data_IF_947141261919
#
_entry.id   IF_947141261919
#
_cell.length_a   1.000
_cell.length_b   1.000
_cell.length_c   1.000
_cell.angle_alpha   90.00
_cell.angle_beta   90.00
_cell.angle_gamma   90.00
#
_symmetry.space_group_name_H-M   'P 1'
#
loop_
_entity.id
_entity.type
_entity.pdbx_description
1 polymer ?
#
# COMPACT_ATOMS: atom_id res chain seq x y z
N UNK A 1 3.44 9.50 -22.24
CA UNK A 1 3.06 8.93 -21.19
C UNK A 1 1.84 9.64 -20.27
N UNK A 2 1.80 11.26 -20.10
CA UNK A 2 1.29 11.87 -19.30
C UNK A 2 -0.23 12.08 -20.15
N UNK A 3 0.06 12.86 -21.24
CA UNK A 3 -1.33 13.02 -22.59
C UNK A 3 -1.72 11.26 -22.39
N UNK A 4 -1.03 10.63 -22.79
CA UNK A 4 -2.19 9.23 -22.64
C UNK A 4 -2.79 8.68 -21.58
N UNK A 5 -2.62 9.22 -20.52
CA UNK A 5 -2.91 9.08 -19.07
C UNK A 5 -4.25 10.09 -19.18
N UNK A 6 -3.99 11.23 -19.34
CA UNK A 6 -5.13 12.51 -19.59
C UNK A 6 -6.17 12.27 -20.27
N UNK A 7 -5.74 11.48 -21.37
CA UNK A 7 -7.16 10.84 -22.79
C UNK A 7 -7.25 10.06 -21.65
N UNK A 8 -7.08 8.78 -21.11
CA UNK A 8 -7.49 7.71 -20.80
C UNK A 8 -8.48 8.13 -19.63
N UNK A 9 -8.12 8.82 -18.74
CA UNK A 9 -8.99 9.53 -17.45
C UNK A 9 -10.12 10.34 -18.67
N UNK A 10 -10.28 11.23 -18.90
CA UNK A 10 -10.85 11.77 -19.90
C UNK A 10 -12.46 10.73 -20.14
N UNK A 11 -11.65 10.01 -21.28
CA UNK A 11 -12.22 8.68 -21.94
C UNK A 11 -13.45 8.29 -20.60
N UNK A 12 -12.76 7.81 -19.73
CA UNK A 12 -13.17 6.72 -18.40
C UNK A 12 -14.44 8.20 -17.68
N UNK A 13 -14.07 9.43 -17.62
CA UNK A 13 -15.10 10.10 -17.39
C UNK A 13 -16.23 10.52 -17.84
N UNK A 14 -16.10 10.53 -19.43
CA UNK A 14 -17.23 10.34 -20.42
C UNK A 14 -18.19 9.39 -20.10
N UNK A 15 -17.36 7.93 -20.24
CA UNK A 15 -17.74 6.33 -19.36
C UNK A 15 -19.12 6.31 -18.47
N UNK A 16 -18.28 7.24 -17.14
CA UNK A 16 -18.80 7.45 -15.94
C UNK A 16 -20.49 8.18 -16.00
N UNK A 17 -19.88 9.29 -16.42
CA UNK A 17 -21.22 10.52 -16.99
C UNK A 17 -22.62 9.88 -18.00
N UNK A 18 -22.19 9.18 -18.94
CA UNK A 18 -23.18 8.06 -20.04
C UNK A 18 -23.55 7.47 -19.23
N UNK A 19 -23.16 6.57 -18.51
CA UNK A 19 -23.39 5.58 -17.24
C UNK A 19 -24.19 5.96 -16.44
N UNK A 20 -24.32 7.30 -15.58
CA UNK A 20 -25.18 7.26 -14.94
C UNK A 20 -26.18 8.10 -15.30
N UNK A 21 -25.95 8.82 -16.87
CA UNK A 21 -27.26 9.40 -17.33
C UNK A 21 -28.62 8.55 -17.33
N UNK A 22 -27.52 7.43 -18.21
CA UNK A 22 -28.81 5.82 -18.96
C UNK A 22 -28.98 5.38 -17.69
N UNK A 23 -28.69 5.21 -16.42
CA UNK A 23 -28.73 4.02 -15.37
C UNK A 23 -29.48 5.13 -14.32
N UNK A 24 -30.22 6.76 -14.85
CA UNK A 24 -30.89 7.29 -13.80
C UNK A 24 -32.22 7.17 -13.24
N UNK A 25 -32.39 5.12 -13.81
CA UNK A 25 -33.83 5.00 -12.94
C UNK A 25 -33.79 4.96 -11.86
N UNK A 26 -34.43 4.92 -10.89
CA UNK A 26 -34.91 4.80 -9.38
C UNK A 26 -35.43 4.07 -8.81
N UNK A 27 -34.52 3.10 -8.23
CA UNK A 27 -34.96 2.60 -7.22
C UNK A 27 -35.25 2.73 -5.70
N UNK A 28 -36.00 1.77 -5.20
CA UNK A 28 -36.77 2.37 -4.32
C UNK A 28 -35.66 1.23 -3.17
N UNK A 29 -34.49 1.95 -2.74
CA UNK A 29 -33.92 1.18 -1.32
C UNK A 29 -34.84 0.83 0.08
N UNK A 30 -35.33 -0.24 -0.12
CA UNK A 30 -35.90 -1.17 1.63
C UNK A 30 -35.10 -1.28 2.28
N UNK A 31 -34.67 -1.59 3.08
CA UNK A 31 -33.65 -2.08 4.21
C UNK A 31 -34.16 -2.11 5.77
N UNK A 32 -34.69 -3.46 5.63
CA UNK A 32 -35.87 -3.47 7.15
C UNK A 32 -36.44 -1.92 7.68
N UNK A 33 -36.23 -1.65 8.92
CA UNK A 33 -37.42 -0.75 8.92
C UNK A 33 -36.50 0.66 9.44
N UNK A 34 -35.53 0.72 8.72
CA UNK A 34 -34.06 1.96 9.28
C UNK A 34 -34.15 2.93 7.72
N UNK A 35 -34.24 1.91 6.34
CA UNK A 35 -34.29 2.85 5.42
C UNK A 35 -35.55 2.60 4.52
N UNK A 36 -35.76 3.65 3.83
CA UNK A 36 -36.44 3.39 3.26
C UNK A 36 -36.57 4.81 2.26
N UNK A 37 -35.89 4.57 1.15
CA UNK A 37 -35.17 5.99 0.41
C UNK A 37 -35.49 5.51 -1.36
N UNK A 38 -36.14 6.35 -1.97
CA UNK A 38 -35.70 6.21 -3.72
C UNK A 38 -34.58 6.95 -3.77
N UNK A 39 -33.58 5.96 -4.42
CA UNK A 39 -32.23 7.08 -5.27
C UNK A 39 -31.88 5.76 -6.55
N UNK A 40 -31.33 6.58 -7.56
CA UNK A 40 -31.18 6.31 -8.87
C UNK A 40 -29.99 5.21 -8.20
N UNK A 41 -30.19 4.47 -9.34
CA UNK A 41 -29.54 3.10 -9.27
C UNK A 41 -27.88 3.48 -9.52
N UNK A 42 -27.52 4.27 -10.35
CA UNK A 42 -25.92 4.50 -10.65
C UNK A 42 -25.33 4.97 -9.30
N UNK A 43 -26.38 5.56 -8.63
CA UNK A 43 -25.53 6.11 -6.93
C UNK A 43 -25.38 5.08 -6.16
N UNK A 44 -26.07 3.98 -6.11
CA UNK A 44 -25.86 2.87 -5.46
C UNK A 44 -24.73 2.16 -5.62
N UNK A 45 -24.56 1.94 -7.12
CA UNK A 45 -23.17 1.24 -7.85
C UNK A 45 -22.04 2.13 -7.77
N UNK A 46 -21.92 3.06 -7.66
CA UNK A 46 -20.85 4.21 -7.16
C UNK A 46 -20.48 3.74 -5.41
N UNK A 47 -21.39 4.10 -4.91
CA UNK A 47 -21.21 3.82 -3.54
C UNK A 47 -20.71 2.66 -3.00
N UNK A 48 -21.27 1.23 -3.92
CA UNK A 48 -20.81 0.23 -3.58
C UNK A 48 -19.26 0.12 -3.94
N UNK A 49 -18.98 0.78 -5.28
CA UNK A 49 -17.75 0.56 -6.01
C UNK A 49 -16.68 1.60 -4.96
N UNK A 50 -16.74 2.67 -4.72
CA UNK A 50 -16.61 3.85 -3.56
C UNK A 50 -16.11 2.69 -2.17
N UNK A 51 -16.93 1.86 -1.74
CA UNK A 51 -16.46 1.04 -1.10
C UNK A 51 -15.24 0.08 -0.53
N UNK A 52 -15.49 -0.43 -1.96
CA UNK A 52 -14.78 -1.06 -2.68
C UNK A 52 -13.12 -1.06 -2.86
N UNK A 53 -13.08 0.14 -3.36
CA UNK A 53 -11.74 1.09 -3.51
C UNK A 53 -11.21 1.55 -1.95
N UNK A 54 -12.06 1.66 -1.05
CA UNK A 54 -11.69 2.14 0.25
C UNK A 54 -11.09 0.98 0.98
N UNK A 55 -12.25 -0.33 0.87
CA UNK A 55 -11.03 -1.74 1.45
C UNK A 55 -9.99 -1.85 1.37
N UNK A 56 -9.83 -2.18 -0.22
CA UNK A 56 -8.87 -2.33 -1.36
C UNK A 56 -7.36 -1.32 -0.58
N UNK A 57 -7.66 0.09 -0.14
CA UNK A 57 -6.49 0.70 -0.11
C UNK A 57 -6.72 0.48 1.09
N UNK A 58 -6.77 0.32 2.42
CA UNK A 58 -7.22 0.24 3.82
C UNK A 58 -6.46 -1.64 3.71
N UNK A 59 -6.39 -2.48 2.71
CA UNK A 59 -5.38 -3.33 2.88
C UNK A 59 -3.89 -3.00 2.21
N UNK A 60 -4.21 -2.71 1.11
CA UNK A 60 -2.61 -2.49 0.85
C UNK A 60 -1.55 -1.40 2.02
N UNK A 61 -2.23 -1.00 2.67
CA UNK A 61 -1.52 0.25 4.34
C UNK A 61 -1.14 -0.65 4.75
N UNK A 62 -2.19 -1.79 5.18
CA UNK A 62 -2.14 -3.13 6.09
C UNK A 62 -0.63 -4.02 5.40
N UNK A 63 -0.79 -4.19 4.50
CA UNK A 63 0.19 -5.14 3.45
C UNK A 63 1.51 -4.35 3.49
N UNK A 64 1.85 -3.20 3.16
CA UNK A 64 2.89 -2.36 3.50
C UNK A 64 3.67 -2.20 4.41
N UNK A 65 2.96 -1.86 5.80
CA UNK A 65 3.20 -2.28 7.19
C UNK A 65 3.53 -3.41 7.77
N UNK A 66 3.23 -4.75 7.48
CA UNK A 66 3.99 -5.90 7.65
C UNK A 66 4.97 -6.28 6.75
N UNK A 67 5.41 -5.59 5.35
CA UNK A 67 6.60 -5.38 4.56
C UNK A 67 7.75 -4.92 5.40
N UNK A 68 7.19 -3.59 4.99
CA UNK A 68 8.34 -2.46 5.86
C UNK A 68 8.69 -3.06 7.53
N UNK A 69 7.84 -4.02 8.35
CA UNK A 69 8.37 -4.38 9.38
C UNK A 69 9.61 -5.55 8.80
N UNK A 70 9.39 -6.27 8.20
CA UNK A 70 9.91 -7.48 7.70
C UNK A 70 11.54 -6.90 6.77
N UNK A 71 11.49 -5.66 6.06
CA UNK A 71 12.88 -4.99 5.83
C UNK A 71 13.17 -4.75 6.64
N UNK A 72 12.86 -4.23 7.53
CA UNK A 72 13.44 -3.72 9.20
C UNK A 72 13.97 -5.03 10.12
N UNK A 73 13.34 -6.14 9.67
CA UNK A 73 13.96 -7.31 10.42
C UNK A 73 15.32 -7.76 9.84
N UNK A 74 14.98 -7.74 8.10
CA UNK A 74 16.06 -8.67 7.48
C UNK A 74 17.37 -7.40 6.97
N UNK A 75 17.15 -6.00 7.20
CA UNK A 75 18.44 -5.07 7.36
C UNK A 75 19.07 -5.07 8.79
N UNK A 76 18.55 -5.09 9.72
CA UNK A 76 18.91 -5.65 11.27
C UNK A 76 20.20 -6.97 10.96
N UNK A 77 19.29 -8.11 10.46
CA UNK A 77 20.14 -9.31 10.61
C UNK A 77 21.43 -9.25 9.63
N UNK A 78 21.20 -8.49 8.55
CA UNK A 78 21.99 -8.56 7.73
C UNK A 78 23.27 -7.41 8.33
N UNK A 79 23.35 -6.33 8.93
CA UNK A 79 24.27 -5.89 9.35
C UNK A 79 24.69 -6.08 11.00
N UNK A 80 23.70 -7.35 11.47
CA UNK A 80 24.52 -7.97 12.42
C UNK A 80 25.62 -9.27 11.96
N UNK A 81 24.81 -9.81 10.85
CA UNK A 81 26.22 -10.68 10.17
C UNK A 81 27.29 -9.89 9.89
N UNK A 82 27.09 -9.03 8.90
CA UNK A 82 28.45 -8.38 8.59
C UNK A 82 29.32 -7.83 9.88
N UNK A 83 28.77 -7.66 11.03
CA UNK A 83 29.90 -6.98 11.98
C UNK A 83 30.22 -8.74 12.40
N UNK A 84 29.81 -9.83 12.70
CA UNK A 84 30.25 -11.22 13.24
C UNK A 84 31.37 -11.51 12.26
N UNK A 85 31.38 -10.87 10.70
CA UNK A 85 31.99 -11.41 9.71
C UNK A 85 33.56 -10.44 10.58
N UNK A 86 33.41 -9.46 10.44
CA UNK A 86 34.34 -8.14 10.58
C UNK A 86 35.16 -8.20 12.12
N UNK A 87 34.52 -8.87 12.89
CA UNK A 87 35.05 -9.21 14.23
C UNK A 87 35.63 -10.66 14.02
N UNK A 88 35.15 -12.07 13.34
CA UNK A 88 35.70 -13.19 12.70
C UNK A 88 37.01 -12.71 12.17
N UNK A 89 37.35 -11.98 11.45
CA UNK A 89 38.59 -11.64 10.25
C UNK A 89 39.38 -10.52 10.87
N UNK A 90 39.65 -10.19 12.41
CA UNK A 90 40.59 -9.14 13.14
C UNK A 90 41.90 -10.32 13.22
N UNK A 91 43.38 -9.72 12.57
CA UNK A 91 43.72 -10.79 12.92
C UNK A 91 44.34 -11.07 14.74
N UNK A 92 44.84 -11.64 15.67
CA UNK A 92 45.32 -11.63 16.95
C UNK A 92 45.95 -10.48 17.31
N UNK A 93 46.21 -9.67 17.92
CA UNK A 93 46.70 -8.73 18.41
C UNK A 93 47.57 -8.76 18.91
N UNK A 94 48.72 -9.09 18.18
CA UNK A 94 50.14 -9.08 18.89
C UNK A 94 50.58 -7.99 20.03
N UNK A 95 50.65 -8.82 20.94
CA UNK A 95 50.63 -7.96 22.49
C UNK A 95 52.33 -7.85 22.08
N UNK A 96 52.79 -6.39 22.56
CA UNK A 96 53.66 -6.31 23.23
C UNK A 96 54.60 -6.75 23.08
N UNK A 97 55.96 -6.86 22.04
CA UNK A 97 56.86 -7.36 22.66
C UNK A 97 57.93 -6.57 23.34
N UNK A 98 57.74 -6.18 24.65
CA UNK A 98 58.36 -5.27 25.78
C UNK A 98 60.03 -5.21 24.65
N UNK A 99 60.36 -3.80 23.99
CA UNK A 99 61.54 -3.85 23.87
C UNK A 99 62.57 -3.44 24.69
N UNK A 100 63.24 -4.22 25.13
CA UNK A 100 64.67 -3.85 26.03
C UNK A 100 65.99 -3.01 25.43
N UNK A 101 66.22 -1.66 26.17
CA UNK A 101 67.02 -1.22 26.26
C UNK A 101 67.59 -0.46 27.66
N UNK A 102 68.54 0.07 27.94
CA UNK A 102 70.03 -0.46 27.23
C UNK A 102 70.81 -1.46 27.64
#
# INVERSE_FOLDING_TARGET
MRVVYLILVILFSFLIVTFSLQNSARVQLQYYHYLNIDVPTYMIIFASLLIGVIITAFWGIVERFRLNRTINRLNKLVRDLRREIQATEKPPMINDVKTPQP
#
